data_IF_967961312134
#
_entry.id   IF_967961312134
#
_cell.length_a   1.000
_cell.length_b   1.000
_cell.length_c   1.000
_cell.angle_alpha   90.00
_cell.angle_beta   90.00
_cell.angle_gamma   90.00
#
_symmetry.space_group_name_H-M   'P 1'
#
loop_
_entity.id
_entity.type
_entity.pdbx_description
1 polymer ?
#
# COMPACT_ATOMS: atom_id res chain seq x y z
N UNK A 1 10.86 5.35 -9.20
CA UNK A 1 11.42 3.74 -9.14
C UNK A 1 11.42 3.18 -7.76
N UNK A 2 11.71 1.90 -7.23
CA UNK A 2 11.97 1.89 -5.82
C UNK A 2 12.95 2.61 -5.15
N UNK A 3 13.66 3.59 -6.08
CA UNK A 3 14.55 4.73 -5.51
C UNK A 3 14.31 5.93 -4.92
N UNK A 4 12.83 6.29 -5.00
CA UNK A 4 12.38 7.22 -4.92
C UNK A 4 11.60 7.68 -4.11
N UNK A 5 11.04 8.73 -3.65
CA UNK A 5 9.48 8.33 -3.02
C UNK A 5 8.71 8.34 -3.80
N UNK A 6 7.90 7.31 -2.77
CA UNK A 6 6.65 7.55 -4.16
C UNK A 6 5.17 6.94 -3.46
N UNK A 7 5.12 7.10 -1.92
CA UNK A 7 3.79 6.79 -1.32
C UNK A 7 4.19 8.24 -0.61
N UNK A 8 2.57 8.35 -0.65
CA UNK A 8 2.27 10.03 -0.21
C UNK A 8 1.06 9.42 0.89
N UNK A 9 0.71 10.28 2.41
CA UNK A 9 -0.29 9.89 2.93
C UNK A 9 -0.40 11.64 3.04
N UNK A 10 -1.86 11.92 2.47
CA UNK A 10 -3.22 12.86 2.69
C UNK A 10 -3.86 12.87 3.60
N UNK A 11 -3.62 14.47 4.44
CA UNK A 11 -5.18 14.15 5.08
C UNK A 11 -5.99 15.27 3.80
N UNK A 12 -7.49 14.75 3.92
CA UNK A 12 -8.33 14.94 2.88
C UNK A 12 -9.25 16.49 3.59
N UNK A 13 -9.53 16.14 5.03
CA UNK A 13 -10.07 17.31 5.82
C UNK A 13 -9.27 18.64 5.61
N UNK A 14 -7.89 18.44 6.21
CA UNK A 14 -6.56 19.70 6.17
C UNK A 14 -6.26 19.63 4.41
N UNK A 15 -6.30 19.00 3.56
CA UNK A 15 -6.31 19.21 1.90
C UNK A 15 -4.47 19.38 2.81
N UNK A 16 -3.85 18.85 3.08
CA UNK A 16 -2.26 18.89 3.52
C UNK A 16 -1.53 17.20 2.77
N UNK A 17 -0.61 16.96 2.71
CA UNK A 17 0.58 16.06 2.39
C UNK A 17 1.54 16.13 3.68
N UNK A 18 1.04 14.71 4.86
CA UNK A 18 1.45 14.44 5.91
C UNK A 18 2.42 14.05 5.74
N UNK A 19 3.10 12.98 4.92
CA UNK A 19 4.09 12.18 5.00
C UNK A 19 4.57 12.01 3.26
N UNK A 20 6.16 12.25 2.72
CA UNK A 20 6.37 11.29 1.74
C UNK A 20 7.48 10.41 2.27
N UNK A 21 7.46 8.96 1.44
CA UNK A 21 8.16 8.54 1.70
C UNK A 21 8.46 7.50 0.81
N UNK A 22 9.83 6.32 1.21
CA UNK A 22 10.59 5.56 0.34
C UNK A 22 9.26 4.34 0.51
N UNK A 23 9.22 3.36 -0.63
CA UNK A 23 7.87 2.60 -0.22
C UNK A 23 8.94 1.22 -1.17
N UNK A 24 8.95 -0.19 -0.52
CA UNK A 24 8.85 -1.01 -1.54
C UNK A 24 7.84 -1.85 -1.70
N UNK A 25 8.55 -2.52 -3.29
CA UNK A 25 7.03 -3.40 -3.40
C UNK A 25 7.62 -4.99 -3.53
N UNK A 26 6.59 -5.99 -4.08
CA UNK A 26 7.22 -7.45 -4.09
C UNK A 26 7.62 -7.61 -5.02
N UNK A 27 8.61 -8.60 -4.50
CA UNK A 27 9.38 -9.11 -5.33
C UNK A 27 9.09 -9.82 -6.99
N UNK A 28 8.22 -10.19 -6.96
CA UNK A 28 7.34 -10.79 -8.13
C UNK A 28 6.84 -9.85 -9.48
N UNK A 29 6.77 -8.42 -8.51
CA UNK A 29 6.46 -7.28 -9.66
C UNK A 29 7.44 -6.28 -10.34
N UNK A 30 8.65 -7.05 -10.41
CA UNK A 30 9.98 -6.57 -11.45
C UNK A 30 10.70 -5.83 -9.68
N UNK A 31 11.73 -5.39 -10.65
CA UNK A 31 13.00 -4.71 -9.78
C UNK A 31 12.89 -3.37 -9.90
N UNK A 32 13.42 -2.37 -10.19
CA UNK A 32 13.48 -1.07 -10.16
C UNK A 32 12.03 -0.41 -10.49
N UNK A 33 11.19 -0.84 -11.51
CA UNK A 33 9.87 -0.19 -11.01
C UNK A 33 9.04 -1.90 -11.14
N UNK A 34 7.95 -1.73 -10.58
CA UNK A 34 6.60 -2.79 -10.37
C UNK A 34 6.28 -2.41 -11.87
N UNK A 35 6.47 -3.75 -13.00
CA UNK A 35 5.53 -3.99 -13.71
C UNK A 35 4.52 -4.83 -13.96
N UNK A 36 5.05 -5.63 -13.45
CA UNK A 36 4.07 -7.19 -12.80
C UNK A 36 2.92 -6.78 -11.78
N UNK A 37 1.91 -7.34 -10.99
CA UNK A 37 1.12 -7.28 -10.65
C UNK A 37 0.01 -8.32 -9.92
N UNK A 38 -0.32 -9.33 -9.04
CA UNK A 38 -0.92 -10.34 -8.98
C UNK A 38 -1.87 -10.13 -7.71
N UNK A 39 -2.89 -10.50 -7.55
CA UNK A 39 -4.01 -10.47 -6.36
C UNK A 39 -3.56 -12.46 -5.89
N UNK A 40 -2.73 -13.06 -6.70
CA UNK A 40 -2.70 -14.57 -6.81
C UNK A 40 -2.08 -14.95 -5.25
N UNK A 41 -2.39 -15.93 -4.78
CA UNK A 41 -1.69 -16.91 -3.56
C UNK A 41 0.20 -16.71 -3.90
N UNK A 42 0.74 -16.79 -3.35
CA UNK A 42 2.36 -16.84 -3.55
C UNK A 42 3.10 -16.50 -4.83
N UNK A 43 2.56 -15.44 -5.05
CA UNK A 43 2.75 -14.52 -6.33
C UNK A 43 4.03 -14.07 -6.24
N UNK A 44 4.29 -13.21 -4.72
CA UNK A 44 5.21 -12.33 -4.28
C UNK A 44 5.08 -11.32 -4.91
N UNK A 45 4.10 -11.09 -5.75
CA UNK A 45 3.37 -9.78 -6.16
C UNK A 45 2.78 -8.89 -5.75
N UNK A 46 2.91 -7.28 -5.51
CA UNK A 46 1.92 -6.11 -5.16
C UNK A 46 0.71 -6.67 -6.11
N UNK A 47 -0.67 -6.04 -5.15
CA UNK A 47 -1.66 -6.16 -6.08
C UNK A 47 -2.02 -4.67 -6.16
N UNK A 48 -2.62 -4.86 -6.95
CA UNK A 48 -3.10 -3.56 -7.44
C UNK A 48 -4.24 -2.85 -6.36
N UNK A 49 -5.05 -1.67 -6.85
CA UNK A 49 -6.21 -1.04 -6.34
C UNK A 49 -6.31 -0.74 -5.25
N UNK A 50 -7.42 -0.21 -4.52
CA UNK A 50 -7.86 0.52 -2.98
C UNK A 50 -8.31 -0.79 -2.40
N UNK A 51 -7.36 -0.40 -0.90
CA UNK A 51 -7.33 -0.76 -0.03
C UNK A 51 -8.06 -0.34 1.36
N UNK A 52 -8.77 -0.71 2.45
CA UNK A 52 -9.18 -0.70 3.67
C UNK A 52 -8.37 -0.83 4.19
N UNK A 53 -7.85 -0.14 5.17
CA UNK A 53 -6.89 -0.08 6.28
C UNK A 53 -8.00 -0.95 7.50
N UNK A 54 -6.86 -1.88 8.32
CA UNK A 54 -7.91 -3.01 9.26
C UNK A 54 -7.19 -2.41 10.94
N UNK A 55 -7.07 -3.51 11.74
CA UNK A 55 -6.90 -3.57 12.80
C UNK A 55 -5.33 -3.82 13.12
N UNK A 56 -4.85 -3.31 13.74
CA UNK A 56 -2.93 -3.41 13.67
C UNK A 56 -3.07 -4.58 14.84
N UNK A 57 -1.57 -4.92 14.04
CA UNK A 57 -0.62 -6.24 14.71
C UNK A 57 0.60 -6.26 14.83
N UNK A 58 1.47 -6.53 16.06
CA UNK A 58 2.50 -6.97 16.21
C UNK A 58 3.26 -8.01 15.36
N UNK A 59 3.69 -8.21 14.88
CA UNK A 59 5.02 -10.03 14.55
C UNK A 59 6.15 -9.02 13.94
N UNK A 60 6.78 -10.01 13.38
CA UNK A 60 8.09 -10.26 12.82
C UNK A 60 8.40 -9.21 12.28
N UNK A 61 7.86 -7.98 11.51
CA UNK A 61 7.67 -6.85 11.21
C UNK A 61 7.67 -5.55 12.01
N UNK A 62 6.98 -6.07 13.36
CA UNK A 62 7.06 -5.24 14.32
C UNK A 62 5.32 -4.85 14.31
N UNK A 63 5.08 -3.16 14.95
CA UNK A 63 3.72 -2.81 14.35
C UNK A 63 3.63 -2.59 13.09
N UNK A 64 2.57 -3.38 12.51
CA UNK A 64 2.05 -3.57 11.20
C UNK A 64 0.40 -3.38 10.95
N UNK A 65 -0.10 -2.93 10.05
CA UNK A 65 -1.53 -2.66 9.25
C UNK A 65 -1.72 -3.95 8.56
N UNK A 66 -3.23 -4.05 8.70
CA UNK A 66 -3.71 -4.74 7.86
C UNK A 66 -4.15 -3.96 6.59
N UNK A 67 -4.45 -5.23 5.60
CA UNK A 67 -4.86 -4.66 4.43
C UNK A 67 -5.95 -5.27 3.84
N UNK A 68 -7.50 -5.00 3.79
CA UNK A 68 -8.53 -5.76 3.36
C UNK A 68 -8.65 -5.26 1.62
N UNK A 69 -8.21 -5.97 0.49
CA UNK A 69 -8.76 -5.32 -1.03
C UNK A 69 -9.94 -4.86 -0.93
N UNK A 70 -10.48 -3.78 -1.95
CA UNK A 70 -12.03 -3.43 -2.11
C UNK A 70 -12.42 -3.55 -3.72
N UNK A 71 -10.67 -3.90 -4.57
CA UNK A 71 -10.97 -4.42 -5.77
C UNK A 71 -11.59 -5.98 -6.45
N UNK A 72 -12.44 -6.31 -6.60
CA UNK A 72 -12.25 -7.85 -7.36
C UNK A 72 -11.45 -7.98 -8.33
N UNK A 73 -10.98 -9.08 -8.40
CA UNK A 73 -10.11 -9.28 -9.29
C UNK A 73 -8.68 -8.67 -9.06
N UNK A 74 -8.53 -7.56 -8.79
CA UNK A 74 -7.22 -6.95 -8.39
C UNK A 74 -6.20 -7.01 -6.94
N UNK A 75 -7.20 -6.82 -5.87
CA UNK A 75 -6.89 -7.33 -4.65
C UNK A 75 -7.87 -8.00 -3.44
N UNK A 76 -8.67 -8.16 -3.89
CA UNK A 76 -9.73 -9.87 -3.02
C UNK A 76 -8.92 -10.20 -2.21
N UNK A 77 -7.48 -11.07 -2.72
CA UNK A 77 -6.96 -11.85 -1.52
C UNK A 77 -5.79 -11.42 -0.91
N UNK A 78 -5.64 -9.89 -0.73
CA UNK A 78 -5.19 -9.58 0.01
C UNK A 78 -4.79 -9.23 1.35
N UNK A 79 -6.07 -9.76 2.45
CA UNK A 79 -6.27 -10.01 3.48
C UNK A 79 -5.58 -11.25 3.81
N UNK A 80 -6.09 -12.57 2.96
CA UNK A 80 -6.13 -13.83 3.63
C UNK A 80 -4.65 -13.74 3.07
N UNK A 81 -4.01 -13.07 2.28
CA UNK A 81 -2.18 -13.29 1.54
C UNK A 81 -1.54 -12.80 3.12
N UNK A 82 -2.21 -12.52 3.90
CA UNK A 82 -1.29 -11.09 4.84
C UNK A 82 -0.49 -10.22 4.35
N UNK A 83 -1.37 -9.25 3.34
CA UNK A 83 -0.65 -8.60 2.77
C UNK A 83 -0.84 -6.82 4.18
N UNK A 84 0.35 -6.44 4.53
CA UNK A 84 0.20 -5.53 5.55
C UNK A 84 1.50 -4.38 5.23
N UNK A 85 0.49 -2.75 5.52
CA UNK A 85 2.13 -1.98 5.81
C UNK A 85 3.01 -2.38 7.05
N UNK A 86 4.21 -2.13 6.91
CA UNK A 86 5.23 -2.79 8.31
C UNK A 86 5.92 -2.02 7.72
N UNK A 87 7.05 -2.39 8.09
CA UNK A 87 8.78 -1.94 8.20
C UNK A 87 9.57 -2.76 7.80
N UNK A 88 10.70 -1.94 7.03
CA UNK A 88 11.89 -2.88 6.71
C UNK A 88 12.96 -2.51 6.46
N UNK A 89 14.01 -2.68 6.91
CA UNK A 89 15.62 -2.65 6.64
C UNK A 89 16.17 -1.93 5.65
N UNK A 90 15.38 -3.23 4.56
CA UNK A 90 15.97 -2.62 2.98
C UNK A 90 14.52 -1.73 2.68
N UNK A 91 14.39 -1.21 2.79
CA UNK A 91 13.21 -0.02 2.41
C UNK A 91 13.86 1.29 3.13
N UNK A 92 14.97 1.35 3.43
CA UNK A 92 15.56 2.56 4.13
C UNK A 92 16.12 3.43 3.10
N UNK A 93 16.59 4.70 3.33
CA UNK A 93 17.72 5.53 2.34
C UNK A 93 19.18 4.53 2.63
N UNK A 94 19.53 4.39 3.30
CA UNK A 94 21.03 3.50 3.91
C UNK A 94 20.71 2.51 2.76
N UNK A 95 20.01 1.13 2.63
CA UNK A 95 20.09 0.37 1.66
C UNK A 95 19.91 0.69 0.31
N UNK A 96 19.43 1.82 -0.14
CA UNK A 96 19.80 2.47 -1.32
C UNK A 96 21.31 2.89 -1.44
N UNK A 97 21.60 3.83 -0.71
CA UNK A 97 22.88 3.77 -0.74
C UNK A 97 24.00 2.86 -1.02
N UNK A 98 23.76 1.76 -0.34
CA UNK A 98 24.44 0.48 -0.10
C UNK A 98 24.41 -0.18 -1.31
N UNK A 99 22.81 -0.38 -1.96
CA UNK A 99 22.66 -1.46 -2.81
C UNK A 99 21.83 -0.49 -4.03
N UNK A 100 21.69 0.65 -4.45
CA UNK A 100 21.28 1.31 -5.68
C UNK A 100 19.96 1.02 -5.85
N UNK A 101 19.25 0.27 -4.31
CA UNK A 101 17.94 0.16 -4.43
C UNK A 101 17.02 -0.53 -3.61
N UNK A 102 15.98 -0.06 -2.96
CA UNK A 102 15.19 -0.81 -2.17
C UNK A 102 15.12 -2.44 -2.47
N UNK A 103 15.29 -2.99 -1.27
CA UNK A 103 14.81 -4.44 -1.52
C UNK A 103 13.50 -4.87 -1.44
N UNK A 104 12.95 -6.13 -1.35
CA UNK A 104 11.10 -6.73 -1.71
C UNK A 104 10.74 -6.94 -0.70
N UNK A 105 9.25 -7.06 -1.02
CA UNK A 105 8.85 -8.15 0.12
C UNK A 105 8.37 -8.75 -0.48
N UNK A 106 6.95 -9.45 -0.21
CA UNK A 106 6.48 -10.47 -0.73
C UNK A 106 5.11 -9.92 -1.20
N UNK A 107 4.61 -8.93 -1.41
CA UNK A 107 3.68 -8.49 -1.77
C UNK A 107 3.43 -7.00 -1.04
N UNK A 108 3.48 -7.27 0.42
CA UNK A 108 3.07 -6.08 1.36
C UNK A 108 3.99 -4.86 0.40
N UNK A 109 3.64 -3.49 0.78
CA UNK A 109 4.01 -2.28 0.85
C UNK A 109 5.06 -2.18 2.18
N UNK A 110 6.13 -2.02 2.31
CA UNK A 110 7.07 -2.21 3.11
C UNK A 110 8.02 -0.29 3.74
N UNK A 111 7.71 -0.01 4.60
CA UNK A 111 7.93 1.06 4.88
C UNK A 111 9.37 1.40 5.72
N UNK A 112 10.26 2.45 5.21
CA UNK A 112 11.74 2.65 6.08
C UNK A 112 11.28 2.51 7.58
N UNK A 113 12.29 1.77 8.69
CA UNK A 113 12.14 1.68 9.84
C UNK A 113 11.90 3.26 10.34
N UNK A 114 12.52 4.45 10.05
CA UNK A 114 12.81 5.86 10.59
C UNK A 114 11.01 6.36 10.60
N UNK A 115 10.26 5.91 9.70
CA UNK A 115 8.75 6.47 9.23
C UNK A 115 7.65 5.83 10.01
N UNK A 116 7.79 4.25 9.54
CA UNK A 116 6.68 3.12 9.45
C UNK A 116 5.52 3.55 10.54
N UNK A 117 5.78 3.89 11.70
CA UNK A 117 5.20 4.00 12.74
C UNK A 117 4.37 4.75 13.12
N UNK A 118 4.89 6.49 12.39
CA UNK A 118 3.94 7.58 12.29
C UNK A 118 3.15 7.54 11.27
N UNK A 119 3.46 7.08 10.11
CA UNK A 119 2.75 6.81 8.73
C UNK A 119 1.34 5.61 9.53
N UNK A 120 1.59 4.60 10.03
CA UNK A 120 0.93 3.64 9.98
C UNK A 120 -0.13 4.42 11.51
N UNK A 121 0.15 5.07 12.54
CA UNK A 121 -0.66 5.49 13.01
C UNK A 121 -1.72 6.94 12.30
N UNK A 122 -1.10 7.47 11.33
CA UNK A 122 -1.98 8.48 10.83
C UNK A 122 -2.98 7.74 9.93
N UNK A 123 -2.94 6.37 9.49
CA UNK A 123 -3.68 5.54 9.21
C UNK A 123 -4.26 4.52 9.98
N UNK A 124 -5.40 5.02 10.71
CA UNK A 124 -6.48 4.46 11.47
C UNK A 124 -7.02 3.99 11.03
N UNK A 125 -7.87 2.84 11.82
CA UNK A 125 -8.82 1.74 10.51
C UNK A 125 -10.01 2.49 10.06
N UNK A 126 -9.91 1.98 8.69
CA UNK A 126 -10.83 2.29 7.98
C UNK A 126 -10.15 3.65 6.63
N UNK A 127 -8.87 4.26 7.13
CA UNK A 127 -8.69 5.10 5.97
C UNK A 127 -8.08 4.28 4.88
N UNK A 128 -7.95 4.50 3.80
CA UNK A 128 -8.08 4.21 2.10
C UNK A 128 -6.47 4.40 2.01
N UNK A 129 -5.93 3.47 1.04
CA UNK A 129 -4.79 2.95 0.71
C UNK A 129 -5.55 2.67 -1.09
N UNK A 130 -4.81 3.70 -2.02
CA UNK A 130 -4.30 3.45 -3.23
C UNK A 130 -3.66 2.86 -3.78
N UNK A 131 -3.09 1.45 -4.37
CA UNK A 131 -2.26 1.02 -5.04
C UNK A 131 -1.83 1.29 -6.63
N UNK A 132 -1.61 2.44 -7.28
CA UNK A 132 -1.40 2.35 -8.75
C UNK A 132 -0.50 1.93 -9.09
N UNK A 133 -0.55 1.15 -10.17
CA UNK A 133 0.28 1.23 -11.60
C UNK A 133 0.10 0.71 -12.69
N UNK A 134 0.53 0.30 -13.93
CA UNK A 134 0.08 -0.05 -15.23
C UNK A 134 -0.96 -1.23 -15.17
N UNK A 135 -2.11 -1.25 -15.61
CA UNK A 135 -3.40 -2.35 -15.41
C UNK A 135 -4.32 -2.06 -14.29
N UNK A 136 -3.82 -0.57 -13.47
CA UNK A 136 -5.29 -0.10 -12.74
C UNK A 136 -6.30 -0.65 -13.04
N UNK A 137 -7.23 -1.77 -13.01
CA UNK A 137 -8.63 -1.46 -13.23
C UNK A 137 -9.33 -0.92 -11.60
N UNK A 138 -10.47 -0.49 -11.48
CA UNK A 138 -11.26 -0.14 -10.44
C UNK A 138 -12.68 0.68 -10.72
N UNK A 139 -13.34 0.03 -9.61
CA UNK A 139 -14.90 0.58 -10.05
C UNK A 139 -14.70 2.14 -9.13
N UNK A 140 -14.02 2.45 -8.48
CA UNK A 140 -13.99 3.46 -7.89
C UNK A 140 -13.02 4.59 -8.28
N UNK A 141 -12.35 4.46 -9.11
CA UNK A 141 -11.92 5.44 -10.00
C UNK A 141 -12.41 6.54 -10.64
N UNK A 142 -13.64 5.65 -11.21
CA UNK A 142 -15.22 6.73 -11.74
C UNK A 142 -15.52 6.96 -9.95
N UNK A 143 -15.09 8.81 -9.90
CA UNK A 143 -15.91 9.18 -8.83
C UNK A 143 -17.32 9.90 -8.39
N UNK A 144 -17.60 10.00 -9.97
CA UNK A 144 -18.99 10.31 -9.91
C UNK A 144 -19.87 9.06 -9.49
N UNK A 145 -19.17 7.87 -9.90
CA UNK A 145 -20.37 6.64 -9.91
C UNK A 145 -19.82 6.18 -8.36
N UNK A 146 -18.78 6.33 -7.85
CA UNK A 146 -18.25 5.86 -6.56
C UNK A 146 -19.50 6.77 -5.55
N UNK A 147 -19.36 7.85 -5.81
CA UNK A 147 -20.64 9.13 -5.40
C UNK A 147 -21.56 8.62 -5.14
N UNK A 148 -22.95 7.81 -6.33
CA UNK A 148 -23.82 7.67 -6.32
C UNK A 148 -23.83 6.35 -5.89
N UNK A 149 -22.82 5.26 -5.54
CA UNK A 149 -23.14 4.35 -4.69
C UNK A 149 -23.08 4.23 -3.43
N UNK A 150 -22.25 5.25 -2.60
CA UNK A 150 -22.50 5.97 -1.25
C UNK A 150 -23.32 6.30 -1.21
N UNK A 151 -23.96 7.16 -1.69
CA UNK A 151 -25.59 8.10 -1.30
C UNK A 151 -26.70 7.16 -1.15
N UNK A 152 -26.42 5.91 -2.37
CA UNK A 152 -27.56 5.18 -1.61
C UNK A 152 -27.48 4.14 -0.87
N UNK A 153 -26.27 4.40 0.20
CA UNK A 153 -26.03 3.79 1.23
C UNK A 153 -26.04 4.12 2.28
N UNK A 154 -26.96 5.66 2.13
CA UNK A 154 -26.77 6.47 3.50
C UNK A 154 -25.93 7.62 3.36
N UNK A 155 -24.65 7.31 2.87
CA UNK A 155 -23.22 8.02 2.85
C UNK A 155 -24.07 9.61 2.62
N UNK A 156 -23.63 10.72 3.52
CA UNK A 156 -24.12 11.91 2.94
C UNK A 156 -22.60 12.88 3.01
#
# INVERSE_FOLDING_TARGET
PNTTERLWVIDLQQRKVLHRSLVAHGQGSGYLRAQRFSNREKSACTSLGFYRTSGTYGGIHGYSRRLMGLDKGQNANAFDRYVVLHAADYASPDYVRQHGHLGYSRGCPALPPAQYKQIISELQAGSLLLVSGPGLASRWLDGAAAGRRFARRGWR
#
